data_IF_429702104700
#
_entry.id   IF_429702104700
#
_cell.length_a   1.000
_cell.length_b   1.000
_cell.length_c   1.000
_cell.angle_alpha   90.00
_cell.angle_beta   90.00
_cell.angle_gamma   90.00
#
_symmetry.space_group_name_H-M   'P 1'
#
loop_
_entity.id
_entity.type
_entity.pdbx_description
1 polymer ?
#
# COMPACT_ATOMS: atom_id res chain seq x y z
N UNK A 1 22.30 -101.65 9.60
CA UNK A 1 21.00 -101.11 9.36
C UNK A 1 21.17 -100.06 8.63
N UNK A 2 20.06 -99.80 7.81
CA UNK A 2 19.71 -98.65 7.03
C UNK A 2 19.28 -97.26 7.68
N UNK A 3 19.61 -96.18 6.74
CA UNK A 3 19.22 -94.62 7.66
C UNK A 3 18.02 -94.62 6.61
N UNK A 4 17.38 -94.47 7.11
CA UNK A 4 15.97 -93.60 6.49
C UNK A 4 15.91 -92.45 6.74
N UNK A 5 15.29 -91.85 4.98
CA UNK A 5 15.30 -90.50 4.69
C UNK A 5 14.07 -89.53 5.57
N UNK A 6 14.64 -88.75 5.57
CA UNK A 6 13.87 -87.19 5.76
C UNK A 6 12.76 -87.23 5.38
N UNK A 7 11.26 -87.20 5.58
CA UNK A 7 10.16 -86.30 5.38
C UNK A 7 10.58 -84.53 5.24
N UNK A 8 10.73 -84.18 3.84
CA UNK A 8 10.53 -82.39 3.50
C UNK A 8 9.04 -82.42 3.61
N UNK A 9 8.62 -81.72 4.77
CA UNK A 9 7.62 -80.97 4.99
C UNK A 9 7.39 -79.81 3.70
N UNK A 10 6.51 -79.79 2.85
CA UNK A 10 5.87 -78.61 2.35
C UNK A 10 5.66 -77.38 2.83
N UNK A 11 5.95 -76.41 2.66
CA UNK A 11 5.28 -75.19 2.80
C UNK A 11 3.91 -75.09 2.48
N UNK A 12 3.07 -74.87 3.05
CA UNK A 12 1.80 -73.84 1.98
C UNK A 12 2.42 -72.51 1.27
N UNK A 13 2.04 -72.70 0.31
CA UNK A 13 1.93 -72.00 -0.92
C UNK A 13 1.01 -70.38 -0.43
N UNK A 14 1.95 -69.37 -0.30
CA UNK A 14 1.17 -68.34 -0.26
C UNK A 14 0.59 -68.07 -1.55
N UNK A 15 -0.83 -67.62 -1.49
CA UNK A 15 -1.69 -66.99 -2.17
C UNK A 15 -1.27 -65.76 -3.28
N UNK A 16 -1.65 -66.31 -4.65
CA UNK A 16 -0.97 -64.79 -5.24
C UNK A 16 -1.56 -63.56 -4.98
N UNK A 17 -1.22 -62.49 -4.94
CA UNK A 17 -1.29 -60.88 -4.81
C UNK A 17 -2.59 -60.70 -5.57
N UNK A 18 -3.60 -60.13 -4.59
CA UNK A 18 -4.81 -59.69 -5.24
C UNK A 18 -4.38 -58.54 -6.47
N UNK A 19 -5.03 -58.98 -7.51
CA UNK A 19 -5.00 -58.07 -8.68
C UNK A 19 -5.71 -56.40 -8.05
N UNK A 20 -5.48 -55.70 -7.89
CA UNK A 20 -6.00 -54.58 -7.10
C UNK A 20 -6.42 -54.09 -8.65
N UNK A 21 -8.23 -53.47 -8.61
CA UNK A 21 -8.38 -53.04 -10.15
C UNK A 21 -7.65 -51.81 -10.38
N UNK A 22 -7.35 -51.29 -11.30
CA UNK A 22 -6.53 -50.34 -12.19
C UNK A 22 -8.09 -49.02 -11.63
N UNK A 23 -7.25 -47.96 -10.73
CA UNK A 23 -7.78 -46.76 -10.56
C UNK A 23 -8.72 -46.16 -11.62
N UNK A 24 -9.91 -46.11 -10.92
CA UNK A 24 -10.48 -44.86 -12.07
C UNK A 24 -9.77 -43.94 -13.02
N UNK A 25 -9.31 -43.99 -14.68
CA UNK A 25 -8.74 -42.88 -14.68
C UNK A 25 -9.61 -41.44 -14.76
N UNK A 26 -8.95 -40.66 -13.85
CA UNK A 26 -9.84 -39.26 -13.82
C UNK A 26 -10.37 -38.49 -15.15
N UNK A 27 -11.55 -38.80 -14.88
CA UNK A 27 -12.62 -38.26 -16.17
C UNK A 27 -11.73 -36.76 -16.26
N UNK A 28 -11.52 -36.61 -17.68
CA UNK A 28 -11.45 -35.09 -17.79
C UNK A 28 -12.27 -33.88 -17.50
N UNK A 29 -12.14 -32.97 -16.58
CA UNK A 29 -13.11 -32.01 -16.44
C UNK A 29 -13.27 -31.73 -17.77
N UNK A 30 -14.80 -31.12 -17.17
CA UNK A 30 -15.69 -30.99 -18.53
C UNK A 30 -15.21 -29.62 -18.75
N UNK A 31 -14.11 -29.62 -20.27
CA UNK A 31 -13.41 -28.40 -20.69
C UNK A 31 -15.01 -27.55 -20.88
N UNK A 32 -14.57 -26.29 -20.98
CA UNK A 32 -15.49 -25.01 -20.96
C UNK A 32 -16.17 -25.30 -22.34
N UNK A 33 -17.22 -25.03 -22.46
CA UNK A 33 -17.50 -25.24 -24.34
C UNK A 33 -17.24 -23.97 -25.04
N UNK A 34 -16.62 -23.04 -24.48
CA UNK A 34 -16.12 -21.94 -25.31
C UNK A 34 -14.80 -21.95 -25.57
N UNK A 35 -14.50 -21.70 -27.07
CA UNK A 35 -12.72 -20.90 -27.38
C UNK A 35 -12.07 -20.39 -25.98
N UNK A 36 -10.71 -21.14 -25.66
CA UNK A 36 -9.93 -20.46 -24.73
C UNK A 36 -9.87 -18.81 -24.69
N UNK A 37 -9.86 -18.10 -26.17
CA UNK A 37 -9.99 -16.75 -26.32
C UNK A 37 -10.90 -15.98 -25.76
N UNK A 38 -11.97 -16.66 -26.11
CA UNK A 38 -13.45 -16.28 -25.39
C UNK A 38 -13.53 -16.10 -24.60
N UNK A 39 -12.91 -16.62 -23.13
CA UNK A 39 -13.36 -16.97 -22.17
C UNK A 39 -12.27 -15.91 -21.42
N UNK A 40 -10.68 -15.36 -22.15
CA UNK A 40 -10.01 -14.74 -21.62
C UNK A 40 -10.71 -13.28 -21.90
N UNK A 41 -11.07 -13.11 -23.39
CA UNK A 41 -11.78 -11.59 -23.61
C UNK A 41 -13.14 -11.44 -22.53
N UNK A 42 -13.68 -12.70 -22.11
CA UNK A 42 -14.85 -12.10 -21.24
C UNK A 42 -14.15 -11.92 -20.18
N UNK A 43 -13.20 -12.46 -19.65
CA UNK A 43 -12.71 -12.23 -18.02
C UNK A 43 -12.50 -10.82 -18.32
N UNK A 44 -11.33 -10.11 -19.25
CA UNK A 44 -10.54 -9.09 -19.47
C UNK A 44 -11.92 -8.04 -19.63
N UNK A 45 -13.14 -8.30 -20.38
CA UNK A 45 -14.01 -7.16 -20.07
C UNK A 45 -15.14 -7.54 -18.76
N UNK A 46 -14.86 -8.15 -18.00
CA UNK A 46 -15.69 -8.37 -16.91
C UNK A 46 -14.94 -7.45 -15.65
N UNK A 47 -13.49 -8.10 -15.96
CA UNK A 47 -12.94 -7.24 -14.84
C UNK A 47 -12.79 -5.82 -14.98
N UNK A 48 -12.56 -5.13 -16.70
CA UNK A 48 -12.96 -3.81 -16.58
C UNK A 48 -14.28 -3.49 -16.46
N UNK A 49 -15.20 -4.14 -16.40
CA UNK A 49 -16.60 -3.64 -16.15
C UNK A 49 -16.75 -3.30 -14.69
N UNK A 50 -16.05 -4.23 -13.67
CA UNK A 50 -16.13 -4.07 -12.33
C UNK A 50 -15.45 -3.07 -12.17
N UNK A 51 -13.85 -2.65 -12.77
CA UNK A 51 -13.32 -1.77 -12.13
C UNK A 51 -14.06 -0.36 -13.05
N UNK A 52 -14.90 -0.10 -13.81
CA UNK A 52 -15.88 0.76 -13.64
C UNK A 52 -16.55 1.06 -13.34
N UNK A 53 -17.55 0.06 -12.64
CA UNK A 53 -18.49 -0.40 -11.25
C UNK A 53 -17.80 0.66 -10.37
N UNK A 54 -16.52 -0.56 -9.92
CA UNK A 54 -15.75 0.51 -9.15
C UNK A 54 -15.59 2.21 -8.66
N UNK A 55 -14.99 2.56 -9.93
CA UNK A 55 -14.87 3.85 -10.16
C UNK A 55 -16.17 4.48 -9.86
N UNK A 56 -17.45 4.36 -10.59
CA UNK A 56 -18.64 5.18 -10.56
C UNK A 56 -18.90 5.09 -9.00
N UNK A 57 -19.10 4.12 -7.97
CA UNK A 57 -19.10 4.20 -6.73
C UNK A 57 -17.45 4.22 -5.62
N UNK A 58 -16.99 4.95 -6.33
CA UNK A 58 -15.52 5.32 -5.58
C UNK A 58 -15.53 6.41 -4.22
N UNK A 59 -16.66 6.55 -4.18
CA UNK A 59 -16.78 8.33 -3.46
C UNK A 59 -17.55 7.52 -1.85
N UNK A 60 -17.75 6.14 -2.26
CA UNK A 60 -18.97 5.59 -0.89
C UNK A 60 -17.43 4.11 -0.82
N UNK A 61 -17.15 3.58 -1.98
CA UNK A 61 -16.21 2.61 -1.74
C UNK A 61 -14.45 3.22 -1.21
N UNK A 62 -13.94 3.99 -1.46
CA UNK A 62 -12.61 4.42 -1.01
C UNK A 62 -12.51 4.50 0.40
N UNK A 63 -13.48 5.48 0.80
CA UNK A 63 -13.78 5.83 2.26
C UNK A 63 -13.73 4.55 3.25
N UNK A 64 -15.39 3.84 2.53
CA UNK A 64 -14.82 2.26 3.70
C UNK A 64 -14.25 1.68 3.50
N UNK A 65 -13.53 1.51 2.30
CA UNK A 65 -11.73 0.40 2.08
C UNK A 65 -11.15 1.29 3.36
N UNK A 66 -10.68 2.09 3.36
CA UNK A 66 -9.85 3.07 4.00
C UNK A 66 -10.47 2.62 5.50
N UNK A 67 -11.60 3.10 5.94
CA UNK A 67 -12.36 2.57 7.28
C UNK A 67 -12.11 1.12 7.66
N UNK A 68 -11.92 0.53 6.72
CA UNK A 68 -11.55 -1.16 7.29
C UNK A 68 -9.97 -1.37 7.32
N UNK A 69 -8.90 -0.65 6.06
CA UNK A 69 -7.49 -0.80 6.59
C UNK A 69 -7.22 -0.24 8.16
N UNK A 70 -7.76 0.56 8.30
CA UNK A 70 -7.43 1.60 9.44
C UNK A 70 -8.03 0.50 10.47
N UNK A 71 -8.95 0.12 10.58
CA UNK A 71 -9.35 -0.99 11.56
C UNK A 71 -8.77 -2.06 11.63
N UNK A 72 -8.02 -2.70 10.67
CA UNK A 72 -7.24 -3.80 10.52
C UNK A 72 -6.33 -3.06 11.05
N UNK A 73 -5.37 -2.13 11.19
CA UNK A 73 -4.19 -1.92 11.54
C UNK A 73 -3.91 -0.99 12.83
N UNK A 74 -5.49 -0.76 13.14
CA UNK A 74 -5.53 -0.69 14.69
C UNK A 74 -6.14 -1.39 15.49
N UNK A 75 -5.99 -2.99 14.91
CA UNK A 75 -6.75 -4.07 15.74
C UNK A 75 -5.77 -4.48 17.11
N UNK A 76 -4.62 -4.31 16.82
CA UNK A 76 -3.44 -4.58 17.83
C UNK A 76 -3.60 -3.82 19.26
N UNK A 77 -3.87 -2.50 19.28
CA UNK A 77 -4.47 -1.39 20.24
C UNK A 77 -5.94 -2.05 20.87
N UNK A 78 -6.84 -2.47 20.25
CA UNK A 78 -8.02 -3.06 20.38
C UNK A 78 -7.58 -4.49 21.28
N UNK A 79 -6.85 -5.41 20.59
CA UNK A 79 -6.51 -6.31 21.11
C UNK A 79 -5.25 -6.34 23.03
N UNK A 80 -5.07 -5.05 22.84
CA UNK A 80 -4.01 -5.31 24.06
C UNK A 80 -4.58 -4.80 25.01
N UNK A 81 -5.79 -3.88 24.51
CA UNK A 81 -7.13 -2.94 25.86
C UNK A 81 -7.62 -4.07 26.70
N UNK A 82 -8.36 -5.13 25.28
CA UNK A 82 -8.85 -6.08 26.12
C UNK A 82 -8.42 -7.31 26.81
N UNK A 83 -6.80 -7.22 26.51
CA UNK A 83 -5.69 -8.16 27.71
C UNK A 83 -5.62 -7.04 28.64
N UNK A 84 -5.44 -6.04 28.91
CA UNK A 84 -5.16 -5.27 30.25
C UNK A 84 -6.83 -5.12 31.32
N UNK A 85 -7.74 -6.23 30.66
CA UNK A 85 -8.67 -6.24 30.98
C UNK A 85 -9.83 -4.82 30.87
N UNK A 86 -9.42 -4.14 29.85
CA UNK A 86 -10.73 -2.92 29.49
C UNK A 86 -11.85 -3.79 28.48
N UNK A 87 -13.16 -4.14 29.23
CA UNK A 87 -14.22 -4.43 28.77
C UNK A 87 -14.52 -4.10 26.84
N UNK A 88 -15.34 -5.47 26.24
CA UNK A 88 -14.41 -5.52 24.69
C UNK A 88 -15.24 -4.11 24.13
N UNK A 89 -16.52 -3.98 24.47
CA UNK A 89 -17.22 -2.21 23.99
C UNK A 89 -16.13 -1.40 24.12
N UNK A 90 -15.79 -1.29 25.29
CA UNK A 90 -15.04 0.06 25.83
C UNK A 90 -13.83 0.37 24.96
N UNK A 91 -13.57 -0.94 24.60
CA UNK A 91 -11.68 -0.93 23.78
C UNK A 91 -12.45 -0.86 22.63
N UNK A 92 -13.15 -1.44 21.66
CA UNK A 92 -13.96 -0.83 20.72
C UNK A 92 -14.14 0.52 20.45
N UNK A 93 -14.70 1.60 21.18
CA UNK A 93 -15.11 2.72 21.10
C UNK A 93 -13.34 3.54 21.09
N UNK A 94 -12.99 2.87 22.35
CA UNK A 94 -11.44 3.46 22.36
C UNK A 94 -10.76 3.43 21.52
N UNK A 95 -10.63 2.00 20.33
CA UNK A 95 -9.93 2.27 19.62
C UNK A 95 -10.16 3.06 18.04
N UNK A 96 -11.33 2.83 18.07
CA UNK A 96 -12.19 3.97 17.11
C UNK A 96 -12.20 5.90 17.28
N UNK A 97 -11.99 5.49 18.24
CA UNK A 97 -11.88 7.64 18.77
C UNK A 97 -10.52 7.54 18.67
N UNK A 98 -9.62 6.68 19.06
CA UNK A 98 -8.15 6.76 18.30
C UNK A 98 -7.45 6.59 17.20
N UNK A 99 -8.06 5.92 16.03
CA UNK A 99 -8.61 6.08 14.77
C UNK A 99 -9.08 7.57 14.22
N UNK A 100 -10.20 7.94 14.70
CA UNK A 100 -10.94 9.42 14.55
C UNK A 100 -9.37 10.31 15.05
N UNK A 101 -9.47 10.54 16.21
CA UNK A 101 -7.92 11.06 16.23
C UNK A 101 -7.12 11.63 16.04
N UNK A 102 -6.80 10.34 15.40
CA UNK A 102 -5.40 10.35 14.21
C UNK A 102 -5.69 10.82 13.13
N UNK A 103 -7.12 10.88 12.20
CA UNK A 103 -7.64 10.97 11.27
C UNK A 103 -7.92 12.79 11.32
N UNK A 104 -8.12 13.20 12.31
CA UNK A 104 -8.22 14.88 12.82
C UNK A 104 -6.80 15.02 12.60
N UNK A 105 -5.91 14.89 13.55
CA UNK A 105 -4.72 15.14 13.73
C UNK A 105 -3.81 14.88 11.95
N UNK A 106 -3.74 14.41 11.43
CA UNK A 106 -2.99 13.95 9.56
C UNK A 106 -3.94 15.13 8.81
N UNK A 107 -5.37 15.48 9.33
CA UNK A 107 -5.95 16.75 8.37
C UNK A 107 -5.54 18.10 8.98
N UNK A 108 -5.74 18.37 9.97
CA UNK A 108 -5.32 19.30 10.74
C UNK A 108 -3.53 19.64 10.31
N UNK A 109 -2.76 18.56 10.41
CA UNK A 109 -1.28 18.94 10.26
C UNK A 109 -1.03 19.41 8.53
N UNK A 110 -2.00 18.60 7.81
CA UNK A 110 -2.44 18.75 6.62
C UNK A 110 -2.15 20.06 6.04
N UNK A 111 -3.46 20.72 6.59
CA UNK A 111 -4.02 21.71 6.29
C UNK A 111 -3.29 22.89 6.79
N UNK A 112 -2.54 22.84 8.47
CA UNK A 112 -1.33 23.63 8.79
C UNK A 112 -0.07 23.69 7.79
N UNK A 113 0.35 22.74 7.46
CA UNK A 113 1.28 22.74 6.31
C UNK A 113 0.90 23.63 5.06
N UNK A 114 -0.19 23.01 4.57
CA UNK A 114 -0.97 24.00 3.52
C UNK A 114 -1.17 25.52 3.66
N UNK A 115 -1.60 25.70 4.60
CA UNK A 115 -1.84 27.21 4.84
C UNK A 115 -0.54 27.84 5.08
N UNK A 116 0.79 27.23 5.42
CA UNK A 116 2.26 27.53 6.36
C UNK A 116 2.39 28.23 4.99
N UNK A 117 2.43 26.98 3.70
CA UNK A 117 3.19 27.28 2.56
C UNK A 117 2.39 28.13 1.65
N UNK A 118 1.46 28.52 2.00
CA UNK A 118 0.84 29.62 0.86
C UNK A 118 0.56 30.88 1.66
N UNK A 119 1.32 31.14 2.65
CA UNK A 119 1.98 32.19 3.65
C UNK A 119 2.91 32.41 3.12
N UNK A 120 3.85 31.84 3.31
CA UNK A 120 5.43 31.93 3.05
C UNK A 120 5.47 32.49 0.91
N UNK A 121 4.88 31.43 0.58
CA UNK A 121 4.69 32.06 -1.32
C UNK A 121 4.08 33.34 -2.02
N UNK A 122 3.11 33.42 -0.92
CA UNK A 122 2.37 34.64 -0.76
C UNK A 122 3.35 36.34 -0.83
N UNK A 123 4.33 35.85 0.00
CA UNK A 123 5.19 36.97 0.53
C UNK A 123 6.10 37.41 -0.39
N UNK A 124 5.86 38.98 -0.39
CA UNK A 124 6.75 40.26 -1.02
C UNK A 124 8.02 39.77 -1.63
N UNK A 125 8.67 38.83 -0.50
CA UNK A 125 10.10 38.47 -0.79
C UNK A 125 10.53 37.28 -1.75
N UNK A 126 9.52 36.26 -1.60
CA UNK A 126 9.32 35.43 -2.45
C UNK A 126 8.91 35.70 -3.72
N UNK A 127 8.08 36.56 -4.36
CA UNK A 127 7.68 37.07 -5.36
C UNK A 127 8.47 37.82 -6.13
N UNK A 128 9.53 38.37 -5.41
CA UNK A 128 10.69 39.54 -5.79
C UNK A 128 11.83 38.56 -6.13
N UNK A 129 12.26 37.32 -5.33
CA UNK A 129 13.19 36.02 -5.92
C UNK A 129 12.71 35.72 -6.90
N UNK A 130 11.54 34.99 -6.62
CA UNK A 130 11.05 34.35 -8.27
C UNK A 130 11.00 35.19 -9.47
N UNK A 131 11.21 36.67 -9.49
CA UNK A 131 11.54 37.00 -10.46
C UNK A 131 12.85 37.81 -10.77
N UNK A 132 13.59 37.38 -9.95
CA UNK A 132 15.30 37.70 -9.88
C UNK A 132 15.71 36.43 -11.04
N UNK A 133 15.44 35.44 -9.73
CA UNK A 133 15.68 34.15 -10.71
C UNK A 133 15.28 33.68 -12.05
N UNK A 134 14.04 33.74 -11.99
CA UNK A 134 13.00 33.97 -13.55
C UNK A 134 13.72 34.51 -14.75
N UNK A 135 14.23 35.87 -14.42
CA UNK A 135 15.09 36.84 -15.28
C UNK A 135 16.96 36.13 -15.37
N UNK A 136 17.39 35.53 -14.32
CA UNK A 136 18.42 35.03 -14.59
C UNK A 136 18.67 33.68 -15.48
N UNK A 137 17.84 33.26 -15.31
CA UNK A 137 17.55 31.66 -16.08
C UNK A 137 17.23 31.90 -17.28
N UNK A 138 16.24 33.25 -17.59
CA UNK A 138 15.69 33.54 -18.87
C UNK A 138 17.21 33.77 -20.25
N UNK A 139 17.63 35.15 -18.87
CA UNK A 139 19.07 35.92 -19.56
C UNK A 139 20.35 34.20 -19.84
N UNK A 140 20.23 33.49 -19.00
CA UNK A 140 21.09 32.41 -19.31
C UNK A 140 20.90 31.71 -20.43
N UNK A 141 19.67 31.29 -20.54
CA UNK A 141 19.48 30.67 -21.73
C UNK A 141 18.88 31.42 -23.28
N UNK A 142 18.88 32.63 -23.12
CA UNK A 142 19.20 33.63 -24.05
C UNK A 142 20.69 33.07 -24.48
N UNK A 143 21.66 32.81 -23.78
CA UNK A 143 23.20 33.27 -24.20
C UNK A 143 23.66 31.71 -25.18
N UNK A 144 22.54 30.19 -24.67
CA UNK A 144 22.92 29.24 -25.46
C UNK A 144 22.20 29.30 -26.76
N UNK A 145 21.10 30.63 -27.12
CA UNK A 145 20.51 30.65 -28.31
C UNK A 145 19.21 29.60 -28.14
N UNK A 146 18.64 29.53 -27.47
CA UNK A 146 17.25 28.92 -27.11
C UNK A 146 16.40 30.05 -27.61
N UNK A 147 15.32 29.47 -28.26
CA UNK A 147 14.01 30.24 -28.21
C UNK A 147 13.13 30.42 -27.12
N UNK A 148 13.19 31.87 -26.92
CA UNK A 148 12.14 32.32 -26.00
C UNK A 148 11.07 31.73 -25.40
N UNK A 149 10.27 31.46 -26.62
CA UNK A 149 8.92 31.57 -26.59
C UNK A 149 8.24 30.14 -25.93
N UNK A 150 9.30 29.11 -26.15
CA UNK A 150 8.96 27.57 -25.70
C UNK A 150 8.99 27.31 -24.05
N UNK A 151 10.56 27.67 -24.29
CA UNK A 151 11.11 27.53 -22.72
C UNK A 151 10.51 28.50 -21.53
N UNK A 152 10.26 29.47 -21.69
CA UNK A 152 9.72 30.80 -20.77
C UNK A 152 8.43 30.06 -20.30
N UNK A 153 7.24 29.26 -21.30
CA UNK A 153 6.25 29.19 -21.01
C UNK A 153 6.41 27.93 -20.55
N UNK A 154 7.21 27.16 -20.39
CA UNK A 154 7.46 25.71 -19.62
C UNK A 154 7.82 26.14 -18.52
N UNK A 155 8.76 26.87 -18.52
CA UNK A 155 9.44 27.53 -16.87
C UNK A 155 7.93 28.44 -15.94
N UNK A 156 7.45 29.49 -16.73
CA UNK A 156 6.38 29.82 -16.29
C UNK A 156 5.34 28.93 -15.74
N UNK A 157 5.10 27.86 -16.06
CA UNK A 157 4.01 26.53 -15.92
C UNK A 157 4.58 25.85 -14.98
N UNK A 158 5.74 25.62 -14.98
CA UNK A 158 6.30 24.78 -13.28
C UNK A 158 6.05 25.50 -12.32
N UNK A 159 7.04 26.71 -12.51
CA UNK A 159 7.52 27.45 -11.15
C UNK A 159 6.56 28.73 -10.58
N UNK A 160 5.77 29.08 -11.51
CA UNK A 160 4.50 29.51 -11.48
C UNK A 160 4.45 29.81 -9.57
N UNK A 161 4.42 30.50 -8.52
CA UNK A 161 4.03 30.65 -7.71
C UNK A 161 2.07 30.16 -7.27
N UNK A 162 1.66 31.48 -7.98
CA UNK A 162 -0.07 30.98 -8.21
C UNK A 162 -0.23 29.75 -8.68
N UNK A 163 0.35 28.85 -9.70
CA UNK A 163 -0.53 27.84 -9.52
C UNK A 163 -0.04 27.06 -8.13
N UNK A 164 0.68 26.69 -7.54
CA UNK A 164 1.21 26.33 -5.98
C UNK A 164 0.66 26.59 -5.14
N UNK A 165 0.32 28.00 -5.15
CA UNK A 165 -0.88 28.43 -4.30
C UNK A 165 -2.40 28.42 -4.44
N UNK A 166 -2.56 27.70 -5.60
CA UNK A 166 -4.39 27.45 -6.10
C UNK A 166 -4.30 26.30 -5.89
N UNK A 167 -3.17 25.24 -5.73
CA UNK A 167 -2.88 23.44 -5.45
C UNK A 167 -3.29 23.84 -4.14
N UNK A 168 -2.42 24.62 -3.29
CA UNK A 168 -2.78 24.11 -2.07
C UNK A 168 -3.45 24.94 -1.15
N UNK A 169 -4.22 25.72 -1.88
CA UNK A 169 -5.55 26.54 -1.47
C UNK A 169 -6.93 25.45 -1.99
N UNK A 170 -6.84 25.14 -3.13
CA UNK A 170 -7.87 24.00 -3.32
C UNK A 170 -7.53 22.28 -2.25
N UNK A 171 -6.30 22.14 -2.06
CA UNK A 171 -6.10 21.47 -0.51
C UNK A 171 -7.49 21.47 0.34
N UNK A 172 -6.54 22.54 1.07
CA UNK A 172 -7.30 23.40 2.17
C UNK A 172 -8.71 23.78 1.97
N UNK A 173 -9.25 24.03 0.63
CA UNK A 173 -10.65 23.65 0.48
C UNK A 173 -11.47 22.93 0.73
N UNK A 174 -10.59 21.77 0.51
CA UNK A 174 -11.37 20.42 -0.05
C UNK A 174 -11.21 19.40 1.81
N UNK A 175 -10.32 20.01 2.24
CA UNK A 175 -10.08 19.44 3.79
C UNK A 175 -11.62 20.03 4.63
N UNK A 176 -12.50 20.57 4.36
CA UNK A 176 -13.71 20.68 4.87
C UNK A 176 -14.72 19.58 4.64
N UNK A 177 -15.00 19.67 3.25
CA UNK A 177 -15.59 18.28 2.21
C UNK A 177 -14.94 17.42 3.21
N UNK A 178 -13.71 16.77 2.82
CA UNK A 178 -12.99 15.45 3.77
C UNK A 178 -13.27 15.66 5.34
N UNK A 179 -13.75 16.22 5.78
CA UNK A 179 -13.47 16.15 7.24
C UNK A 179 -15.39 15.80 7.20
N UNK A 180 -16.27 16.18 6.61
CA UNK A 180 -17.78 15.91 6.25
C UNK A 180 -17.52 14.76 6.16
N UNK A 181 -17.00 14.22 4.99
CA UNK A 181 -17.25 13.03 4.68
C UNK A 181 -16.82 11.92 5.64
N UNK A 182 -15.63 11.93 6.33
CA UNK A 182 -15.38 10.95 7.37
C UNK A 182 -16.31 11.42 8.84
N UNK A 183 -17.10 12.70 9.17
CA UNK A 183 -18.04 12.62 10.01
C UNK A 183 -19.06 10.94 9.84
N UNK A 184 -19.77 11.15 8.82
CA UNK A 184 -20.59 10.27 8.11
C UNK A 184 -20.00 8.96 8.17
N UNK A 185 -18.37 8.72 7.47
CA UNK A 185 -18.06 7.41 7.87
C UNK A 185 -17.37 6.90 9.59
N UNK A 186 -17.54 7.56 10.65
CA UNK A 186 -17.22 7.36 12.42
C UNK A 186 -18.08 6.28 12.31
N UNK A 187 -20.00 6.45 12.26
CA UNK A 187 -20.35 5.20 11.85
C UNK A 187 -19.94 3.65 11.22
N UNK A 188 -19.23 4.24 10.00
CA UNK A 188 -19.00 2.45 9.42
C UNK A 188 -17.70 2.11 10.35
N UNK A 189 -16.46 2.91 11.26
CA UNK A 189 -15.30 2.95 11.71
C UNK A 189 -15.92 2.43 12.99
N UNK A 190 -17.10 2.55 13.39
CA UNK A 190 -17.73 2.17 14.63
C UNK A 190 -18.31 0.75 14.65
N UNK A 191 -19.29 0.95 13.77
CA UNK A 191 -19.60 -0.91 13.20
C UNK A 191 -18.16 -1.84 12.84
N UNK A 192 -17.26 -1.67 12.27
CA UNK A 192 -16.19 -2.29 11.72
C UNK A 192 -15.59 -2.74 13.04
N UNK A 193 -14.94 -1.75 14.23
CA UNK A 193 -14.83 -2.28 15.35
C UNK A 193 -15.89 -3.17 16.38
N UNK A 194 -16.82 -3.18 15.98
CA UNK A 194 -17.72 -4.05 17.08
C UNK A 194 -17.67 -5.33 16.11
N UNK A 195 -17.45 -5.13 14.97
CA UNK A 195 -17.59 -6.37 14.14
C UNK A 195 -16.30 -7.45 14.32
N UNK A 196 -14.95 -6.51 14.52
CA UNK A 196 -14.09 -7.04 14.53
C UNK A 196 -13.89 -8.20 16.07
N UNK A 197 -14.46 -7.26 16.80
CA UNK A 197 -14.70 -8.27 18.36
C UNK A 197 -14.93 -10.03 17.98
N UNK A 198 -15.48 -10.23 16.72
CA UNK A 198 -16.35 -11.47 16.66
C UNK A 198 -16.03 -12.12 15.35
N UNK A 199 -14.92 -11.35 14.97
CA UNK A 199 -14.15 -11.79 13.85
C UNK A 199 -13.53 -12.88 14.23
N UNK A 200 -12.99 -13.37 15.08
CA UNK A 200 -11.99 -14.41 15.31
C UNK A 200 -12.90 -15.69 15.29
N UNK A 201 -14.29 -15.81 16.13
CA UNK A 201 -14.94 -16.93 15.70
C UNK A 201 -15.90 -16.78 14.77
N UNK A 202 -15.96 -15.76 14.16
CA UNK A 202 -16.36 -16.00 12.27
C UNK A 202 -15.52 -17.11 11.63
N UNK A 203 -13.78 -16.27 11.61
CA UNK A 203 -12.79 -16.99 10.86
C UNK A 203 -12.76 -18.21 11.34
N UNK A 204 -12.82 -18.95 12.41
CA UNK A 204 -12.68 -20.45 12.73
C UNK A 204 -14.18 -21.24 12.01
N UNK A 205 -15.38 -20.73 11.80
CA UNK A 205 -16.49 -21.29 11.43
C UNK A 205 -16.08 -21.52 10.18
N UNK A 206 -15.36 -20.39 9.07
CA UNK A 206 -15.16 -20.04 7.86
C UNK A 206 -14.01 -21.50 7.55
N UNK A 207 -12.56 -21.09 8.45
CA UNK A 207 -11.70 -22.31 8.28
C UNK A 207 -12.44 -23.81 7.88
N UNK A 208 -13.31 -23.84 9.31
CA UNK A 208 -13.64 -25.61 9.00
C UNK A 208 -14.40 -25.77 7.80
N UNK A 209 -14.93 -24.91 6.86
CA UNK A 209 -15.36 -25.39 5.50
C UNK A 209 -14.59 -25.16 4.44
N UNK A 210 -13.79 -23.91 4.77
CA UNK A 210 -13.15 -23.49 3.67
C UNK A 210 -11.39 -22.89 4.12
N UNK A 211 -11.07 -23.64 4.35
CA UNK A 211 -8.73 -23.04 4.80
C UNK A 211 -9.06 -22.32 4.22
N UNK A 212 -8.68 -22.99 2.92
CA UNK A 212 -7.67 -22.01 1.67
C UNK A 212 -8.61 -20.06 1.98
N UNK A 213 -9.66 -19.91 1.85
CA UNK A 213 -10.22 -18.78 2.06
C UNK A 213 -9.88 -17.96 3.02
N UNK A 214 -10.04 -18.36 4.50
CA UNK A 214 -9.63 -18.06 5.89
C UNK A 214 -8.31 -18.10 5.82
N UNK A 215 -7.29 -18.93 5.37
CA UNK A 215 -6.44 -18.52 4.86
C UNK A 215 -5.75 -17.14 4.61
N UNK A 216 -6.49 -17.24 3.16
CA UNK A 216 -6.06 -15.70 2.56
C UNK A 216 -6.48 -14.47 3.17
N UNK A 217 -7.44 -14.72 3.64
CA UNK A 217 -8.09 -13.30 4.61
C UNK A 217 -7.39 -13.20 5.28
N UNK A 218 -7.17 -14.17 6.18
CA UNK A 218 -5.92 -14.02 7.55
C UNK A 218 -4.16 -13.24 7.02
N UNK A 219 -4.11 -13.89 5.71
CA UNK A 219 -3.31 -13.30 5.25
C UNK A 219 -3.14 -11.94 4.94
N UNK A 220 -4.35 -11.53 4.39
CA UNK A 220 -4.72 -10.02 3.85
C UNK A 220 -4.70 -9.40 5.07
N UNK A 221 -5.21 -9.48 6.09
CA UNK A 221 -5.26 -8.86 7.34
C UNK A 221 -3.97 -8.39 8.09
N UNK A 222 -3.24 -9.35 8.10
CA UNK A 222 -1.60 -9.42 8.47
C UNK A 222 -1.03 -8.55 7.64
N UNK A 223 -1.31 -8.72 6.23
CA UNK A 223 -0.45 -7.74 5.19
C UNK A 223 -0.78 -6.40 5.65
N UNK A 224 -1.83 -6.73 5.27
CA UNK A 224 -2.55 -4.69 5.56
C UNK A 224 -1.94 -4.16 6.75
N UNK A 225 -2.14 -5.21 7.81
CA UNK A 225 -1.76 -4.47 9.14
C UNK A 225 0.10 -4.11 9.62
N UNK A 226 0.66 -4.75 8.85
CA UNK A 226 2.25 -4.85 8.42
C UNK A 226 2.64 -3.67 8.26
N UNK A 227 1.62 -3.60 6.20
CA UNK A 227 2.28 -2.50 5.73
C UNK A 227 1.61 -0.88 6.40
N UNK A 228 0.80 -0.51 7.03
CA UNK A 228 0.33 0.32 7.67
C UNK A 228 1.44 0.48 9.31
N UNK A 229 2.43 -0.16 9.78
CA UNK A 229 2.79 0.11 10.70
C UNK A 229 4.21 0.14 10.35
N UNK A 230 4.90 -0.33 9.17
CA UNK A 230 5.90 -0.07 8.75
C UNK A 230 5.75 0.91 8.45
N UNK A 231 4.84 1.36 7.03
CA UNK A 231 5.11 2.28 6.10
C UNK A 231 4.87 4.11 7.17
N UNK A 232 4.14 3.71 8.61
CA UNK A 232 3.52 4.92 9.47
C UNK A 232 5.22 5.18 10.16
N UNK A 233 5.68 3.73 10.54
CA UNK A 233 7.02 4.23 11.45
C UNK A 233 8.33 4.45 10.62
N UNK A 234 8.69 4.10 9.23
CA UNK A 234 9.32 4.43 8.12
C UNK A 234 9.36 5.59 7.98
N UNK A 235 8.05 6.55 7.44
CA UNK A 235 7.71 7.42 7.24
C UNK A 235 8.19 8.68 7.94
N UNK A 236 7.56 8.40 9.79
CA UNK A 236 8.10 9.08 10.48
C UNK A 236 9.22 9.27 10.49
N UNK A 237 10.24 8.36 10.49
CA UNK A 237 11.65 8.36 10.53
C UNK A 237 11.74 9.28 8.98
N UNK A 238 11.82 9.06 8.19
CA UNK A 238 12.32 9.74 7.08
C UNK A 238 11.70 11.16 7.80
N UNK A 239 10.12 11.34 8.01
CA UNK A 239 10.00 12.53 7.92
C UNK A 239 10.92 13.66 9.02
N UNK A 240 10.87 13.10 9.93
CA UNK A 240 12.03 13.75 11.39
C UNK A 240 13.19 13.94 10.49
N UNK A 241 14.27 13.15 9.59
CA UNK A 241 15.59 13.53 9.41
C UNK A 241 14.89 14.25 8.23
N UNK A 242 13.84 14.45 7.10
CA UNK A 242 13.97 15.72 6.07
C UNK A 242 14.06 16.49 6.88
N UNK A 243 12.86 16.64 8.41
CA UNK A 243 13.02 18.27 8.75
C UNK A 243 14.29 18.44 8.95
N UNK A 244 15.04 17.68 10.30
CA UNK A 244 16.28 17.71 10.71
C UNK A 244 17.29 18.39 9.20
N UNK A 245 17.30 18.23 8.03
CA UNK A 245 18.16 18.25 6.97
C UNK A 245 17.89 19.39 6.26
N UNK A 246 16.53 19.79 6.37
CA UNK A 246 16.11 21.13 5.86
C UNK A 246 16.38 22.13 6.96
N UNK A 247 16.14 22.09 8.06
CA UNK A 247 16.82 23.11 9.25
C UNK A 247 18.41 23.64 9.09
N UNK A 248 19.01 22.16 8.90
CA UNK A 248 20.55 22.49 8.81
C UNK A 248 20.72 23.38 7.42
N UNK A 249 19.92 22.97 6.44
CA UNK A 249 20.05 23.73 5.22
C UNK A 249 19.41 25.21 4.90
N UNK A 250 18.95 25.55 6.63
CA UNK A 250 18.30 27.05 6.42
C UNK A 250 16.80 27.19 5.15
N UNK A 251 15.96 26.00 4.96
CA UNK A 251 15.10 25.68 3.83
C UNK A 251 14.03 26.29 5.13
N UNK A 252 12.87 27.22 4.86
CA UNK A 252 11.47 27.85 5.42
C UNK A 252 10.95 26.79 5.13
N UNK A 253 9.95 26.60 6.38
CA UNK A 253 8.92 25.95 6.61
C UNK A 253 9.08 24.28 6.97
N UNK A 254 10.74 24.24 7.12
CA UNK A 254 11.16 22.65 7.70
C UNK A 254 9.89 21.85 8.07
N UNK A 255 9.41 21.75 9.21
CA UNK A 255 8.22 20.98 9.27
C UNK A 255 7.17 21.03 8.94
N UNK A 256 6.49 22.01 8.12
CA UNK A 256 5.44 21.90 7.03
C UNK A 256 6.25 20.91 6.35
N UNK A 257 7.14 20.33 5.53
CA UNK A 257 7.88 20.13 4.70
C UNK A 257 8.00 18.39 4.86
N UNK A 258 8.36 18.49 6.30
CA UNK A 258 8.22 16.95 6.84
C UNK A 258 6.41 16.36 6.87
N UNK A 259 5.81 17.27 7.55
CA UNK A 259 4.50 16.74 7.65
C UNK A 259 3.75 16.12 5.78
N UNK A 260 4.20 17.24 4.87
CA UNK A 260 4.17 16.72 3.84
C UNK A 260 4.84 15.59 3.26
N UNK A 261 6.06 15.26 3.55
CA UNK A 261 6.98 13.74 3.32
C UNK A 261 6.53 13.16 4.08
N UNK A 262 5.99 12.83 5.49
CA UNK A 262 5.40 12.17 6.05
C UNK A 262 4.37 11.72 5.40
N UNK A 263 3.05 12.46 4.82
CA UNK A 263 1.69 11.92 4.22
C UNK A 263 2.15 11.35 2.99
N UNK A 264 2.92 11.97 1.87
CA UNK A 264 3.18 11.28 1.07
C UNK A 264 4.27 9.86 0.86
N UNK A 265 4.62 9.64 1.98
CA UNK A 265 5.17 8.84 2.18
C UNK A 265 4.39 7.01 2.25
N UNK A 266 3.07 7.55 2.13
CA UNK A 266 1.60 6.05 2.36
C UNK A 266 1.35 5.93 0.75
N UNK A 267 2.00 6.86 -0.33
CA UNK A 267 2.22 6.56 -1.67
C UNK A 267 3.42 5.93 -2.22
N UNK A 268 3.29 4.86 -2.72
CA UNK A 268 4.34 3.83 -3.26
C UNK A 268 4.80 4.52 -4.67
N UNK A 269 6.37 4.62 -4.67
CA UNK A 269 7.23 5.55 -5.31
C UNK A 269 6.79 7.05 -5.69
N UNK A 270 6.09 7.36 -5.75
CA UNK A 270 5.62 8.68 -6.09
C UNK A 270 5.51 9.65 -4.84
N UNK A 271 5.38 9.13 -3.66
CA UNK A 271 5.15 10.21 -2.41
C UNK A 271 6.73 10.81 -2.25
N UNK A 272 8.30 9.77 -2.62
CA UNK A 272 8.76 10.22 -2.22
C UNK A 272 9.48 11.70 -3.34
N UNK A 273 8.49 11.45 -4.42
CA UNK A 273 8.98 12.65 -5.39
C UNK A 273 7.92 13.87 -4.82
N UNK A 274 6.93 13.81 -4.84
CA UNK A 274 5.75 14.87 -4.28
C UNK A 274 6.40 15.33 -2.58
N UNK A 275 6.81 14.89 -2.01
CA UNK A 275 7.55 15.15 -0.76
C UNK A 275 9.12 15.94 -0.92
N UNK A 276 9.90 15.84 -2.26
CA UNK A 276 11.02 16.12 -2.82
C UNK A 276 11.25 17.71 -3.66
N UNK A 277 10.15 17.19 -4.31
CA UNK A 277 9.95 18.82 -5.46
C UNK A 277 9.74 20.20 -5.22
N UNK A 278 8.60 20.09 -4.10
CA UNK A 278 8.31 21.30 -3.25
C UNK A 278 9.23 21.78 -2.17
N UNK A 279 9.90 21.10 -1.40
CA UNK A 279 11.20 21.92 -0.64
C UNK A 279 12.19 21.96 -1.81
N UNK A 280 12.61 21.07 -2.38
CA UNK A 280 14.16 21.75 -3.31
C UNK A 280 13.47 22.84 -4.31
N UNK A 281 12.13 23.39 -4.32
CA UNK A 281 11.94 24.46 -5.05
C UNK A 281 12.08 25.62 -3.91
N UNK A 282 11.99 25.86 -2.79
CA UNK A 282 11.68 26.48 -2.17
C UNK A 282 13.12 26.65 -1.38
N UNK A 283 14.29 25.58 -1.35
CA UNK A 283 15.48 25.74 -1.35
C UNK A 283 15.94 27.19 -2.80
N UNK A 284 15.68 26.77 -3.54
CA UNK A 284 15.83 27.34 -4.88
C UNK A 284 15.62 28.66 -4.85
N UNK A 285 14.55 28.98 -4.20
CA UNK A 285 14.30 30.75 -4.26
C UNK A 285 14.99 31.52 -2.90
N UNK A 286 14.70 30.56 -1.81
CA UNK A 286 15.28 30.91 -0.86
C UNK A 286 16.72 31.09 -0.47
N UNK A 287 17.46 30.10 -1.16
CA UNK A 287 19.20 29.96 -0.71
C UNK A 287 19.65 29.89 -1.76
N UNK A 288 19.01 29.79 -3.19
CA UNK A 288 19.83 29.60 -4.09
C UNK A 288 20.20 28.18 -4.75
N UNK A 289 20.59 27.57 -5.72
CA UNK A 289 20.83 26.63 -6.83
C UNK A 289 21.54 25.87 -6.31
N UNK A 290 22.79 26.10 -5.53
CA UNK A 290 23.47 24.88 -4.35
C UNK A 290 22.41 24.53 -3.35
N UNK A 291 21.94 24.96 -2.55
CA UNK A 291 21.00 24.54 -1.49
C UNK A 291 19.83 23.57 -2.43
N UNK A 292 19.27 24.30 -3.20
CA UNK A 292 18.26 23.16 -3.58
C UNK A 292 19.09 21.67 -4.09
N UNK A 293 20.26 21.82 -4.79
CA UNK A 293 20.66 20.07 -5.14
C UNK A 293 21.14 19.67 -3.95
N UNK A 294 21.83 20.26 -2.77
CA UNK A 294 21.59 19.88 -1.41
C UNK A 294 20.67 19.32 -1.00
N UNK A 295 19.79 19.59 -1.05
CA UNK A 295 17.98 19.32 -0.35
C UNK A 295 18.17 17.81 -1.37
N UNK A 296 18.16 18.19 -2.60
CA UNK A 296 17.54 16.91 -3.70
C UNK A 296 18.30 16.07 -3.32
N UNK A 297 19.92 15.91 -3.46
CA UNK A 297 20.67 14.88 -2.78
C UNK A 297 20.63 14.41 -1.56
N UNK A 298 20.21 15.25 -0.67
CA UNK A 298 20.28 14.36 1.35
C UNK A 298 18.93 13.86 0.83
N UNK A 299 17.41 13.79 0.39
CA UNK A 299 16.63 13.45 0.75
C UNK A 299 16.06 12.30 -0.41
N UNK A 300 17.16 12.54 -1.50
CA UNK A 300 17.12 11.52 -2.61
C UNK A 300 18.47 10.02 -1.16
N UNK A 301 18.94 10.49 -0.61
CA UNK A 301 20.10 9.40 -0.18
C UNK A 301 19.92 9.08 1.11
N UNK A 302 18.51 9.81 1.93
CA UNK A 302 17.82 9.41 3.20
C UNK A 302 16.70 8.71 2.80
N UNK A 303 15.99 8.59 1.36
CA UNK A 303 15.10 7.65 1.28
C UNK A 303 15.46 7.18 0.30
N UNK A 304 16.75 6.67 -0.46
CA UNK A 304 17.21 5.51 -0.95
C UNK A 304 17.67 4.61 0.15
N UNK A 305 18.64 4.96 1.54
CA UNK A 305 18.64 4.51 2.52
C UNK A 305 17.83 3.68 3.17
N UNK A 306 16.66 4.52 3.51
CA UNK A 306 15.96 3.69 4.69
C UNK A 306 14.96 3.07 3.78
N UNK A 307 14.13 3.69 2.51
CA UNK A 307 13.30 3.28 2.21
C UNK A 307 13.88 1.39 1.16
N UNK A 308 14.65 1.85 0.26
CA UNK A 308 15.71 0.57 -0.20
C UNK A 308 16.69 -0.43 0.25
N UNK A 309 17.07 0.24 1.27
CA UNK A 309 18.30 -0.78 2.17
C UNK A 309 17.26 -1.26 3.71
N UNK A 310 16.79 -0.29 4.16
CA UNK A 310 16.55 -0.37 5.75
C UNK A 310 14.93 -0.53 5.47
N UNK A 311 14.32 -0.70 5.32
CA UNK A 311 12.69 -0.59 5.30
C UNK A 311 12.73 -2.23 4.42
N UNK A 312 12.70 -2.65 3.67
CA UNK A 312 12.72 -3.97 3.08
C UNK A 312 12.91 -5.03 4.10
N UNK A 313 13.76 -4.94 4.88
CA UNK A 313 14.55 -5.95 6.22
C UNK A 313 13.53 -6.28 6.86
N UNK A 314 12.22 -5.11 7.01
CA UNK A 314 11.58 -5.44 7.93
C UNK A 314 9.74 -5.01 7.64
N UNK A 315 9.94 -4.88 6.34
CA UNK A 315 8.14 -5.52 5.44
C UNK A 315 8.77 -6.67 5.39
N UNK A 316 10.00 -7.26 4.92
CA UNK A 316 9.41 -8.59 4.45
C UNK A 316 9.16 -9.48 3.60
N UNK A 317 8.46 -10.14 3.46
CA UNK A 317 7.59 -10.93 2.34
C UNK A 317 5.71 -10.19 2.83
N UNK A 318 5.82 -10.13 3.87
CA UNK A 318 4.42 -9.41 4.00
C UNK A 318 3.72 -8.47 3.16
N UNK A 319 4.35 -7.51 2.21
CA UNK A 319 3.45 -7.25 1.22
C UNK A 319 3.57 -8.09 -0.42
N UNK A 320 4.41 -8.62 0.13
CA UNK A 320 4.10 -9.70 -1.24
C UNK A 320 4.11 -9.58 -2.43
N UNK A 321 4.02 -8.27 -3.35
CA UNK A 321 4.73 -7.96 -4.32
C UNK A 321 5.66 -7.40 -4.97
N UNK A 322 5.85 -7.72 -6.25
CA UNK A 322 6.68 -7.03 -6.81
C UNK A 322 6.69 -5.52 -7.40
N UNK A 323 8.26 -4.62 -7.05
CA UNK A 323 8.04 -3.24 -7.46
C UNK A 323 7.19 -2.63 -8.41
N UNK A 324 7.33 -3.71 -9.56
CA UNK A 324 6.70 -3.17 -11.00
C UNK A 324 5.13 -3.23 -10.14
N UNK A 325 4.35 -4.68 -10.06
CA UNK A 325 2.77 -4.63 -9.19
C UNK A 325 2.59 -3.66 -8.39
N UNK A 326 3.29 -3.35 -7.65
CA UNK A 326 3.01 -2.27 -6.62
C UNK A 326 2.74 -1.23 -7.59
N UNK A 327 3.80 -0.61 -8.61
CA UNK A 327 3.92 0.40 -9.38
C UNK A 327 2.30 0.32 -10.25
N UNK A 328 2.13 -0.63 -11.02
CA UNK A 328 1.19 -0.61 -11.85
C UNK A 328 0.02 -0.48 -10.95
N UNK A 329 -0.32 -1.31 -9.93
CA UNK A 329 -1.24 -1.34 -8.56
C UNK A 329 -1.47 0.34 -8.61
N UNK A 330 -0.83 1.32 -7.92
CA UNK A 330 -0.68 2.86 -8.42
C UNK A 330 -1.28 3.31 -8.94
N UNK A 331 -0.93 2.83 -10.22
CA UNK A 331 -1.82 3.71 -11.33
C UNK A 331 -3.28 3.38 -11.56
N UNK A 332 -3.18 1.72 -11.68
CA UNK A 332 -5.08 1.28 -11.46
C UNK A 332 -6.07 1.78 -10.38
N UNK A 333 -5.38 1.69 -9.26
CA UNK A 333 -5.98 1.91 -7.69
C UNK A 333 -6.32 3.75 -7.52
N UNK A 334 -5.00 4.77 -8.18
CA UNK A 334 -5.47 6.12 -8.43
C UNK A 334 -6.63 6.04 -9.30
N UNK A 335 -6.68 5.35 -9.72
CA UNK A 335 -7.16 5.90 -11.51
C UNK A 335 -9.43 5.52 -11.58
N UNK A 336 -9.48 4.34 -10.42
CA UNK A 336 -10.44 3.43 -9.94
C UNK A 336 -11.10 4.26 -8.67
N UNK A 337 -10.48 4.83 -7.45
CA UNK A 337 -10.92 5.18 -6.48
C UNK A 337 -10.39 6.64 -5.85
N UNK A 338 -9.55 7.20 -7.06
CA UNK A 338 -8.84 8.60 -6.83
C UNK A 338 -7.82 8.59 -5.95
N UNK A 339 -7.65 9.41 -5.10
CA UNK A 339 -6.49 10.12 -4.67
C UNK A 339 -6.19 8.95 -3.26
N UNK A 340 -7.75 9.04 -2.76
CA UNK A 340 -7.51 7.12 -1.78
C UNK A 340 -7.03 6.44 -2.57
N UNK A 341 -7.32 5.97 -3.54
CA UNK A 341 -7.03 4.86 -4.08
C UNK A 341 -5.26 4.68 -4.39
N UNK A 342 -4.82 5.85 -4.59
CA UNK A 342 -3.22 5.59 -4.72
C UNK A 342 -3.02 5.51 -3.32
N UNK A 343 -3.48 6.29 -1.64
CA UNK A 343 -3.04 6.01 -0.56
C UNK A 343 -3.15 3.95 -0.57
N UNK A 344 -4.28 3.59 -1.37
CA UNK A 344 -5.16 2.02 -0.57
C UNK A 344 -4.39 1.40 -1.78
N UNK A 345 -3.78 1.49 -2.14
CA UNK A 345 -3.32 1.08 -3.50
C UNK A 345 -2.91 -0.53 -3.57
N UNK A 346 -1.67 -0.70 -2.45
CA UNK A 346 -1.18 -1.77 -2.25
C UNK A 346 -1.77 -2.98 -1.15
N UNK A 347 -3.15 -1.96 -0.31
CA UNK A 347 -3.85 -2.82 0.54
C UNK A 347 -5.18 -3.35 -0.90
N UNK A 348 -5.34 -2.77 -1.39
CA UNK A 348 -6.49 -3.06 -1.84
C UNK A 348 -6.02 -4.68 -3.37
N UNK A 349 -4.44 -4.36 -3.65
CA UNK A 349 -4.41 -5.53 -4.49
C UNK A 349 -3.76 -6.91 -3.35
N UNK A 350 -3.45 -6.18 -2.72
CA UNK A 350 -3.64 -7.49 -1.55
C UNK A 350 -4.99 -8.17 -1.38
N UNK A 351 -6.01 -7.72 -1.28
CA UNK A 351 -7.32 -7.75 -0.94
C UNK A 351 -7.61 -9.11 -2.25
N UNK A 352 -7.58 -8.25 -4.08
CA UNK A 352 -7.62 -8.56 -4.83
C UNK A 352 -7.05 -10.22 -5.00
N UNK A 353 -5.76 -10.08 -4.82
CA UNK A 353 -5.11 -11.18 -4.84
C UNK A 353 -5.23 -12.17 -3.62
N UNK A 354 -5.95 -12.20 -2.25
CA UNK A 354 -5.67 -12.62 -1.46
C UNK A 354 -7.32 -13.46 -2.23
N UNK A 355 -8.13 -12.80 -2.26
CA UNK A 355 -9.50 -13.15 -2.97
C UNK A 355 -9.62 -14.17 -4.02
N UNK A 356 -8.77 -13.74 -5.34
CA UNK A 356 -8.56 -14.15 -6.60
C UNK A 356 -7.55 -15.36 -6.79
N UNK A 357 -6.16 -15.19 -6.21
CA UNK A 357 -5.26 -16.16 -6.02
C UNK A 357 -5.05 -16.75 -4.81
N UNK A 358 -4.83 -16.30 -3.41
CA UNK A 358 -4.22 -17.65 -2.08
C UNK A 358 -5.75 -18.07 -1.99
N UNK A 359 -7.23 -18.08 -2.06
CA UNK A 359 -8.12 -18.22 -1.86
C UNK A 359 -8.54 -19.68 -2.76
N UNK A 360 -7.96 -19.09 -4.54
CA UNK A 360 -8.08 -20.68 -5.07
C UNK A 360 -6.75 -21.27 -5.37
N UNK A 361 -6.89 -22.78 -4.96
CA UNK A 361 -5.38 -23.65 -5.46
C UNK A 361 -4.92 -23.25 -7.04
N UNK A 362 -6.18 -23.01 -7.51
CA UNK A 362 -5.89 -23.53 -9.22
C UNK A 362 -5.22 -22.43 -9.34
N UNK A 363 -5.59 -21.04 -9.00
CA UNK A 363 -5.11 -19.85 -9.44
C UNK A 363 -3.26 -19.40 -9.31
N UNK A 364 -3.04 -20.39 -7.49
CA UNK A 364 -1.96 -19.88 -6.94
C UNK A 364 -0.58 -19.72 -7.81
N UNK A 365 -0.60 -20.14 -8.89
CA UNK A 365 0.79 -20.13 -9.76
C UNK A 365 0.69 -18.69 -10.43
N UNK A 366 -0.06 -17.73 -10.38
CA UNK A 366 0.10 -16.82 -10.39
C UNK A 366 0.66 -15.82 -9.57
N UNK A 367 1.26 -16.59 -8.74
CA UNK A 367 1.89 -15.65 -7.56
C UNK A 367 3.60 -15.76 -7.85
N UNK A 368 3.93 -16.44 -9.10
CA UNK A 368 5.18 -16.57 -9.54
C UNK A 368 5.46 -15.46 -9.84
N UNK A 369 4.44 -14.60 -10.36
CA UNK A 369 4.55 -13.30 -11.36
C UNK A 369 4.29 -12.01 -10.21
N UNK A 370 3.19 -11.97 -10.03
CA UNK A 370 2.96 -11.29 -8.49
C UNK A 370 3.65 -10.87 -7.38
N UNK A 371 4.60 -12.19 -6.89
CA UNK A 371 4.79 -12.16 -5.52
C UNK A 371 6.47 -11.76 -5.65
N UNK A 372 7.12 -11.00 -4.52
CA UNK A 372 8.04 -10.63 -4.66
C UNK A 372 8.86 -11.52 -4.20
N UNK A 373 8.24 -13.13 -3.65
CA UNK A 373 9.16 -14.34 -3.17
C UNK A 373 8.10 -15.14 -4.06
N UNK A 374 8.93 -15.84 -5.74
CA UNK A 374 8.19 -17.04 -6.37
C UNK A 374 7.66 -18.36 -5.88
N UNK A 375 8.17 -18.38 -4.61
CA UNK A 375 8.23 -20.11 -3.86
C UNK A 375 7.06 -20.02 -3.66
N UNK A 376 6.17 -18.76 -3.38
CA UNK A 376 5.01 -18.98 -3.09
C UNK A 376 3.97 -19.30 -3.76
N UNK A 377 4.03 -19.64 -4.80
CA UNK A 377 3.49 -20.37 -6.06
C UNK A 377 3.62 -21.98 -5.99
N UNK A 378 4.22 -22.20 -5.07
CA UNK A 378 4.44 -24.07 -4.81
C UNK A 378 3.37 -24.50 -3.95
N UNK A 379 2.95 -25.10 -4.17
CA UNK A 379 1.64 -26.12 -3.92
C UNK A 379 2.58 -26.59 -2.62
N UNK A 380 2.11 -26.18 -1.25
CA UNK A 380 2.46 -27.30 0.40
C UNK A 380 3.22 -26.52 1.42
N UNK A 381 4.03 -25.05 0.62
CA UNK A 381 5.00 -24.61 1.79
C UNK A 381 4.00 -23.77 2.80
N UNK A 382 3.05 -24.24 2.65
CA UNK A 382 2.06 -23.26 3.91
C UNK A 382 2.21 -23.65 5.38
N UNK A 383 2.56 -25.00 6.01
CA UNK A 383 2.56 -25.87 6.53
C UNK A 383 4.26 -26.04 7.38
N UNK A 384 5.29 -25.46 7.11
CA UNK A 384 6.55 -26.12 7.61
C UNK A 384 6.94 -24.60 7.95
N UNK A 385 6.80 -23.46 6.90
CA UNK A 385 7.32 -22.03 7.33
C UNK A 385 6.05 -21.57 9.02
N UNK A 386 5.20 -22.05 9.09
CA UNK A 386 4.91 -21.80 10.42
C UNK A 386 5.10 -22.15 11.69
N UNK A 387 6.14 -23.33 11.37
CA UNK A 387 6.78 -23.67 12.85
C UNK A 387 7.74 -23.46 12.70
N UNK A 388 9.05 -22.77 11.85
CA UNK A 388 10.32 -22.45 12.02
C UNK A 388 9.94 -21.03 12.75
N UNK A 389 9.09 -20.50 12.66
CA UNK A 389 9.42 -18.94 13.17
C UNK A 389 7.96 -18.40 14.79
N UNK A 390 8.06 -19.72 14.84
CA UNK A 390 7.60 -19.92 16.32
C UNK A 390 9.01 -20.40 17.76
#
# INVERSE_FOLDING_TARGET
>A
MPVLPSLRRSRPGHPPPAVTPPAPTPTPAAGSPWPRAVVVLLGIALAFAVLLGLNQLRDYIAPTFLALNLVLAAAPLQRWLVGVGVPRIIAAVLTGGAIFAFLIAFFTALGWSAAAMVEELSSPEYRQRYRELYTQAVTFLEGYGLQQDTLTRQLESVLDPARLIGALGGVIGNLGGILGLLTTKVIVIFFLMIDTMSAGRRMALVDEQHPNVAHALASFAQGVRRYWVVTTLFGLIVAVLDVVALFWLGVPLALAWGVVAFLTNYIPNIGFVIGLVPPAAVALLANGPVNALLVVVVYSALNFVIQSLIQPKFTGDAVGVTPTVAFISLIVWAWVLGPVGALLALPATLLVKAVLIDADPAARWVNAFLASNPDTARAGTTRESFQQET
#
